data_IF_304015793121
#
_entry.id   IF_304015793121
#
_cell.length_a   1.000
_cell.length_b   1.000
_cell.length_c   1.000
_cell.angle_alpha   90.00
_cell.angle_beta   90.00
_cell.angle_gamma   90.00
#
_symmetry.space_group_name_H-M   'P 1'
#
loop_
_entity.id
_entity.type
_entity.pdbx_description
1 polymer ?
#
# COMPACT_ATOMS: atom_id res chain seq x y z
N UNK A 1 13.87 -4.52 2.86
CA UNK A 1 12.51 -4.56 2.20
C UNK A 1 12.21 -4.69 0.81
N UNK A 2 11.44 -5.49 0.01
CA UNK A 2 11.23 -5.38 -1.70
C UNK A 2 10.33 -3.78 -1.67
N UNK A 3 10.55 -3.28 -2.49
CA UNK A 3 9.21 -2.25 -3.24
C UNK A 3 8.81 -2.40 -4.35
N UNK A 4 8.90 -3.39 -4.98
CA UNK A 4 8.15 -3.70 -6.19
C UNK A 4 7.09 -4.66 -5.91
N UNK A 5 5.76 -3.94 -6.64
CA UNK A 5 4.68 -4.79 -6.53
C UNK A 5 4.46 -6.17 -6.81
N UNK A 6 4.70 -6.53 -7.65
CA UNK A 6 4.27 -7.76 -8.50
C UNK A 6 5.78 -8.50 -7.72
N UNK A 7 6.98 -8.29 -7.20
CA UNK A 7 7.84 -9.36 -6.07
C UNK A 7 7.08 -9.49 -5.38
N UNK A 8 6.14 -8.21 -4.18
CA UNK A 8 5.96 -8.45 -2.73
C UNK A 8 5.12 -9.58 -2.58
N UNK A 9 4.54 -10.04 -3.73
CA UNK A 9 3.64 -11.04 -3.26
C UNK A 9 4.02 -12.26 -2.77
N UNK A 10 3.29 -12.80 -1.63
CA UNK A 10 4.31 -13.82 -0.82
C UNK A 10 5.24 -13.57 -0.20
N UNK A 11 6.33 -11.89 -0.24
CA UNK A 11 7.37 -11.93 0.35
C UNK A 11 6.65 -11.35 2.02
N UNK A 12 7.17 -12.05 3.32
CA UNK A 12 7.13 -11.44 4.32
C UNK A 12 7.84 -10.07 4.87
N UNK A 13 7.50 -9.48 5.85
CA UNK A 13 8.53 -8.11 6.16
C UNK A 13 7.65 -8.34 7.70
N UNK A 14 8.59 -7.44 8.47
CA UNK A 14 8.28 -7.15 9.99
C UNK A 14 7.91 -5.52 10.23
N UNK A 15 6.76 -5.34 11.40
CA UNK A 15 6.28 -3.96 11.31
C UNK A 15 6.39 -4.09 13.34
N UNK A 16 6.91 -3.08 13.30
CA UNK A 16 7.81 -2.90 14.82
C UNK A 16 6.99 -1.98 15.04
N UNK A 17 6.27 -2.02 16.37
CA UNK A 17 5.86 -0.70 17.46
C UNK A 17 5.87 -0.92 17.94
N UNK A 18 5.83 0.91 18.53
CA UNK A 18 6.61 1.05 20.08
C UNK A 18 5.98 0.11 21.40
N UNK A 19 7.20 -0.34 22.07
CA UNK A 19 6.16 -1.19 23.10
C UNK A 19 5.08 -0.49 23.71
N UNK A 20 5.04 1.02 23.98
CA UNK A 20 4.12 1.70 24.64
C UNK A 20 2.83 1.56 24.16
N UNK A 21 2.74 0.86 22.99
CA UNK A 21 1.52 0.83 22.55
C UNK A 21 1.00 -0.53 21.88
N UNK A 22 1.84 -1.49 22.49
CA UNK A 22 1.40 -2.85 21.97
C UNK A 22 0.06 -3.12 22.80
N UNK A 23 -0.59 -2.71 23.55
CA UNK A 23 -1.29 -2.93 24.13
C UNK A 23 -2.60 -2.33 23.07
N UNK A 24 -2.27 -2.06 22.46
CA UNK A 24 -3.48 -1.42 20.95
C UNK A 24 -3.28 -2.52 19.99
N UNK A 25 -2.30 -3.46 20.30
CA UNK A 25 -2.78 -4.67 19.26
C UNK A 25 -3.60 -6.01 19.74
N UNK A 26 -4.37 -5.78 21.03
CA UNK A 26 -5.20 -6.75 21.38
C UNK A 26 -6.13 -7.47 20.64
N UNK A 27 -6.30 -8.61 19.99
CA UNK A 27 -7.30 -8.73 18.84
C UNK A 27 -7.10 -8.71 17.65
N UNK A 28 -6.14 -7.95 17.50
CA UNK A 28 -5.83 -7.56 15.59
C UNK A 28 -5.29 -9.10 15.13
N UNK A 29 -5.26 -9.94 16.12
CA UNK A 29 -4.54 -11.16 15.49
C UNK A 29 -6.14 -12.15 14.80
N UNK A 30 -7.23 -11.72 15.07
CA UNK A 30 -8.40 -12.65 14.84
C UNK A 30 -8.59 -11.82 12.99
N UNK A 31 -7.65 -11.49 12.51
CA UNK A 31 -8.06 -10.31 10.74
C UNK A 31 -7.28 -11.34 9.98
N UNK A 32 -7.60 -11.81 8.98
CA UNK A 32 -6.28 -11.95 8.37
C UNK A 32 -5.51 -11.12 7.73
N UNK A 33 -6.31 -9.93 7.47
CA UNK A 33 -5.49 -8.42 6.66
C UNK A 33 -5.81 -7.65 7.78
N UNK A 34 -4.56 -7.11 7.26
CA UNK A 34 -4.53 -5.57 8.02
C UNK A 34 -4.91 -3.89 7.07
N UNK A 35 -4.86 -2.99 7.35
CA UNK A 35 -4.64 -1.82 6.43
C UNK A 35 -3.41 -1.32 6.93
N UNK A 36 -1.99 -0.84 6.38
CA UNK A 36 -1.41 -0.02 6.94
C UNK A 36 -1.10 1.68 5.91
N UNK A 37 -1.07 2.71 7.20
CA UNK A 37 -1.13 3.78 6.80
C UNK A 37 0.63 4.20 7.22
N UNK A 38 1.38 4.73 6.00
CA UNK A 38 3.01 4.96 6.54
C UNK A 38 2.94 6.44 5.75
N UNK A 39 4.51 6.47 5.57
CA UNK A 39 4.70 8.36 5.39
C UNK A 39 5.76 7.54 4.45
N UNK A 40 5.23 8.53 3.27
CA UNK A 40 6.76 7.72 2.29
C UNK A 40 7.79 9.42 2.33
N UNK A 41 8.56 8.50 3.23
CA UNK A 41 9.29 9.37 3.67
C UNK A 41 11.05 9.59 2.95
N UNK A 42 10.84 8.83 1.72
CA UNK A 42 11.71 9.28 0.42
C UNK A 42 11.10 10.39 -0.39
N UNK A 43 10.13 10.87 -0.49
CA UNK A 43 9.30 11.44 -1.58
C UNK A 43 9.55 13.00 -0.92
N UNK A 44 9.99 13.71 -2.27
CA UNK A 44 10.08 15.12 -1.97
C UNK A 44 9.07 16.00 -2.83
N UNK A 45 8.87 17.10 -2.34
CA UNK A 45 8.27 17.82 -3.25
C UNK A 45 6.70 17.31 -3.20
N UNK A 46 5.76 18.57 -4.31
CA UNK A 46 4.72 17.87 -4.79
C UNK A 46 4.63 18.04 -6.09
N UNK A 47 3.59 17.23 -6.69
CA UNK A 47 3.38 16.95 -8.44
C UNK A 47 2.11 17.29 -8.08
N UNK A 48 1.13 18.20 -8.45
CA UNK A 48 -0.15 18.29 -8.61
C UNK A 48 -0.91 17.75 -9.97
N UNK A 49 0.07 17.09 -11.50
CA UNK A 49 -0.29 16.61 -12.25
C UNK A 49 0.73 15.70 -12.48
N UNK A 50 0.44 14.56 -12.64
CA UNK A 50 0.95 13.34 -12.79
C UNK A 50 0.85 12.55 -13.92
N UNK A 51 1.65 11.78 -14.51
CA UNK A 51 1.50 10.91 -15.57
C UNK A 51 1.43 9.36 -15.03
N UNK A 52 0.55 8.96 -14.89
CA UNK A 52 0.17 7.59 -14.03
C UNK A 52 1.03 6.33 -14.83
N UNK A 53 1.83 5.55 -14.59
CA UNK A 53 2.59 4.49 -15.06
C UNK A 53 1.61 3.68 -16.07
N UNK A 54 0.30 3.66 -16.10
CA UNK A 54 -0.25 2.82 -17.05
C UNK A 54 -1.04 3.75 -18.19
N UNK A 55 -0.62 5.16 -18.08
CA UNK A 55 -1.35 6.19 -18.80
C UNK A 55 -0.09 6.89 -19.71
N UNK A 56 -0.56 7.62 -20.47
CA UNK A 56 0.25 8.45 -21.59
C UNK A 56 -0.40 9.99 -21.22
N UNK A 57 -1.14 10.15 -20.33
CA UNK A 57 -1.86 11.50 -20.20
C UNK A 57 -1.58 11.97 -18.79
N UNK A 58 -1.84 13.02 -18.31
CA UNK A 58 -1.56 13.79 -17.20
C UNK A 58 -2.79 13.68 -16.37
N UNK A 59 -2.57 13.19 -15.13
CA UNK A 59 -3.62 13.04 -14.27
C UNK A 59 -3.77 14.34 -12.94
N UNK A 60 -4.81 14.74 -12.57
CA UNK A 60 -4.43 15.27 -10.93
C UNK A 60 -4.03 14.35 -10.17
N UNK A 61 -3.58 14.81 -9.14
CA UNK A 61 -2.97 14.17 -8.45
C UNK A 61 -3.53 13.06 -7.51
N UNK A 62 -4.81 13.82 -6.76
CA UNK A 62 -5.85 12.79 -6.03
C UNK A 62 -6.25 12.21 -6.60
N UNK A 63 -6.49 11.99 -7.99
CA UNK A 63 -6.73 11.05 -8.94
C UNK A 63 -6.21 10.09 -8.73
N UNK A 64 -4.91 9.71 -8.25
CA UNK A 64 -3.81 8.80 -8.67
C UNK A 64 -3.33 8.42 -6.87
N UNK A 65 -2.65 7.63 -7.18
CA UNK A 65 -1.87 7.38 -5.76
C UNK A 65 -0.47 7.44 -5.81
N UNK A 66 -0.24 8.54 -6.85
CA UNK A 66 1.37 9.04 -6.81
C UNK A 66 2.18 9.89 -5.06
N UNK A 67 2.82 9.52 -4.97
CA UNK A 67 3.60 10.09 -3.94
C UNK A 67 4.18 11.25 -3.12
N UNK A 68 4.37 11.89 -4.37
CA UNK A 68 4.23 13.59 -4.22
C UNK A 68 2.80 14.09 -4.19
N UNK A 69 2.75 13.73 -2.64
CA UNK A 69 1.38 14.85 -2.23
C UNK A 69 1.84 15.76 -1.15
N UNK A 70 0.51 16.36 -0.84
CA UNK A 70 1.24 17.69 0.49
C UNK A 70 1.25 16.39 1.47
N UNK A 71 0.20 15.72 2.13
CA UNK A 71 0.78 14.45 3.20
C UNK A 71 1.18 13.12 2.25
N UNK A 72 2.29 12.72 2.66
CA UNK A 72 2.91 11.82 1.45
C UNK A 72 2.16 10.52 2.46
N UNK A 73 1.35 10.18 2.06
CA UNK A 73 0.75 8.72 3.20
C UNK A 73 0.67 7.58 2.29
N UNK A 74 1.26 6.72 2.29
CA UNK A 74 0.67 5.52 1.19
C UNK A 74 -0.06 4.49 2.01
N UNK A 75 -0.91 3.56 1.66
CA UNK A 75 -1.93 2.67 1.88
C UNK A 75 -1.50 1.30 1.36
N UNK A 76 -1.17 0.64 2.34
CA UNK A 76 -1.29 -1.14 1.98
C UNK A 76 -2.26 -2.33 2.48
N UNK A 77 -2.66 -2.74 1.65
CA UNK A 77 -3.48 -3.92 2.81
C UNK A 77 -2.88 -5.39 2.37
N UNK A 78 -2.24 -5.73 3.90
CA UNK A 78 -1.26 -6.79 4.06
C UNK A 78 -2.03 -7.99 4.58
N UNK A 79 -1.24 -8.83 4.05
CA UNK A 79 -1.90 -10.30 4.92
C UNK A 79 -1.03 -10.23 6.54
N UNK A 80 -1.70 -10.17 7.77
CA UNK A 80 -1.05 -10.57 9.07
C UNK A 80 -0.83 -11.78 9.44
N UNK A 81 0.15 -12.38 9.22
CA UNK A 81 0.87 -13.73 9.82
C UNK A 81 1.40 -14.15 11.28
N UNK A 82 1.16 -13.31 12.18
CA UNK A 82 1.79 -12.98 13.28
C UNK A 82 1.67 -12.00 14.18
N UNK A 83 1.28 -12.01 15.62
CA UNK A 83 1.38 -10.69 16.58
C UNK A 83 1.80 -11.45 17.57
N UNK A 84 3.30 -10.57 17.76
CA UNK A 84 4.11 -11.21 18.77
C UNK A 84 4.67 -9.98 19.52
N UNK A 85 3.85 -10.08 20.83
CA UNK A 85 4.25 -8.69 21.36
C UNK A 85 4.18 -7.05 20.32
N UNK A 86 4.83 -6.60 20.22
CA UNK A 86 4.80 -5.34 19.54
C UNK A 86 4.90 -5.44 18.25
N UNK A 87 5.72 -6.87 17.83
CA UNK A 87 6.19 -6.88 16.71
C UNK A 87 4.96 -7.70 15.72
N UNK A 88 4.51 -7.81 14.13
CA UNK A 88 3.81 -7.97 13.22
C UNK A 88 4.18 -8.41 12.18
N UNK A 89 4.09 -9.67 12.19
CA UNK A 89 4.53 -10.47 10.88
C UNK A 89 3.31 -10.29 9.78
N UNK A 90 4.38 -10.06 8.31
CA UNK A 90 2.98 -9.41 7.34
C UNK A 90 3.62 -10.44 5.75
N UNK A 91 2.65 -10.63 5.14
CA UNK A 91 2.89 -10.91 3.92
C UNK A 91 2.54 -10.12 2.76
N UNK A 92 3.09 -10.11 1.64
CA UNK A 92 3.15 -8.94 0.79
C UNK A 92 3.20 -7.57 0.58
N UNK A 93 4.14 -7.21 1.27
CA UNK A 93 4.88 -6.10 1.63
C UNK A 93 5.60 -5.69 0.22
N UNK A 94 5.00 -3.88 -0.14
CA UNK A 94 5.13 -3.56 -0.91
C UNK A 94 6.08 -2.52 -0.35
N UNK A 95 6.34 -1.76 0.33
CA UNK A 95 7.45 -0.92 0.99
C UNK A 95 8.40 -0.70 1.07
N UNK A 96 9.56 0.31 1.22
CA UNK A 96 10.77 0.66 1.60
C UNK A 96 10.99 0.23 2.54
N UNK A 97 12.25 -0.82 3.16
CA UNK A 97 12.20 -0.90 4.87
C UNK A 97 12.41 0.66 5.26
N UNK A 98 12.25 0.88 6.40
CA UNK A 98 12.13 1.73 7.66
C UNK A 98 11.17 2.76 7.28
N UNK A 99 10.08 2.16 6.48
CA UNK A 99 9.24 3.43 6.83
C UNK A 99 8.29 3.41 7.23
N UNK A 100 8.33 4.72 7.98
CA UNK A 100 7.90 4.71 9.15
C UNK A 100 6.06 4.48 8.91
N UNK A 101 5.45 4.23 9.86
CA UNK A 101 4.06 3.40 9.99
C UNK A 101 3.34 4.83 10.85
N UNK A 102 2.16 5.43 10.11
CA UNK A 102 1.30 6.26 10.79
C UNK A 102 0.02 5.56 11.75
N UNK A 103 -0.50 4.42 11.10
CA UNK A 103 -1.68 3.63 11.79
C UNK A 103 -1.95 2.48 11.22
N UNK A 104 -2.67 1.66 11.92
CA UNK A 104 -2.94 -0.11 11.51
C UNK A 104 -4.39 0.13 12.03
N UNK A 105 -4.61 -0.55 10.91
CA UNK A 105 -6.54 -0.89 10.93
C UNK A 105 -7.03 -2.09 9.98
N UNK A 106 -7.66 -2.99 10.92
CA UNK A 106 -8.06 -3.97 10.65
C UNK A 106 -8.64 -3.63 9.36
N UNK A 107 -8.63 -4.75 8.35
CA UNK A 107 -9.42 -4.83 6.69
C UNK A 107 -10.39 -5.76 7.28
N UNK A 108 -11.52 -5.04 7.00
CA UNK A 108 -12.65 -5.71 6.94
C UNK A 108 -13.64 -5.70 5.69
N UNK A 109 -13.80 -6.67 4.70
CA UNK A 109 -14.20 -7.01 3.79
C UNK A 109 -15.31 -6.66 3.16
N UNK A 110 -16.05 -6.75 3.92
CA UNK A 110 -17.66 -6.09 3.88
C UNK A 110 -18.12 -4.18 4.29
N UNK A 111 -16.96 -3.60 4.70
CA UNK A 111 -17.04 -2.40 4.69
C UNK A 111 -15.97 -1.73 3.63
N UNK A 112 -14.80 -2.56 3.47
CA UNK A 112 -13.76 -2.30 2.55
C UNK A 112 -13.89 -2.40 1.09
N UNK A 113 -14.74 -3.04 0.65
CA UNK A 113 -14.63 -3.59 -0.98
C UNK A 113 -16.10 -3.18 -1.09
N UNK A 114 -16.44 -2.05 -1.46
CA UNK A 114 -17.66 -1.43 -2.13
C UNK A 114 -17.45 -2.14 -3.52
N UNK A 115 -18.78 -1.92 -4.12
CA UNK A 115 -18.92 -2.35 -5.74
C UNK A 115 -18.35 -0.79 -6.39
N UNK A 116 -17.10 -0.71 -7.03
CA UNK A 116 -16.58 0.26 -7.78
C UNK A 116 -17.56 0.38 -9.18
N UNK A 117 -18.36 1.29 -9.06
CA UNK A 117 -19.53 1.38 -10.67
C UNK A 117 -18.63 2.10 -11.68
N UNK A 118 -17.25 3.15 -11.50
CA UNK A 118 -16.88 4.22 -11.94
C UNK A 118 -15.00 3.88 -11.61
N UNK A 119 -13.94 3.95 -12.36
CA UNK A 119 -12.64 3.84 -12.46
C UNK A 119 -11.98 4.95 -12.81
N UNK A 120 -12.59 5.90 -13.45
CA UNK A 120 -12.54 6.85 -13.76
C UNK A 120 -10.82 6.50 -14.60
N UNK A 121 -9.98 7.00 -15.21
CA UNK A 121 -9.31 7.07 -16.24
C UNK A 121 -8.58 5.47 -16.09
N UNK A 122 -8.85 4.73 -15.03
CA UNK A 122 -8.32 3.51 -14.77
C UNK A 122 -8.96 2.48 -15.35
N UNK A 123 -9.82 2.82 -16.08
CA UNK A 123 -10.81 1.47 -16.88
C UNK A 123 -10.42 1.24 -18.12
N UNK A 124 -9.45 2.31 -18.57
CA UNK A 124 -8.70 2.00 -19.94
C UNK A 124 -7.43 1.26 -19.37
N UNK A 125 -6.69 1.97 -18.41
CA UNK A 125 -5.28 1.11 -17.36
C UNK A 125 -5.41 0.11 -17.47
N UNK A 126 -6.68 -1.06 -16.85
CA UNK A 126 -7.05 -2.28 -16.71
C UNK A 126 -6.41 -2.90 -17.41
N UNK A 127 -7.23 -2.72 -18.71
CA UNK A 127 -6.85 -3.36 -19.86
C UNK A 127 -5.19 -3.62 -20.05
N UNK A 128 -4.37 -2.34 -20.19
CA UNK A 128 -2.67 -2.26 -20.55
C UNK A 128 -2.05 -2.81 -19.17
N UNK A 129 -3.06 -3.16 -18.06
CA UNK A 129 -2.68 -3.85 -17.08
C UNK A 129 -2.41 -5.21 -17.25
N UNK A 130 -3.46 -5.79 -17.83
CA UNK A 130 -3.25 -6.85 -18.43
C UNK A 130 -2.18 -7.52 -19.25
N UNK A 131 -1.92 -6.50 -19.95
CA UNK A 131 -0.43 -6.94 -21.70
C UNK A 131 0.89 -6.32 -20.81
N UNK A 132 1.07 -5.65 -19.42
CA UNK A 132 1.82 -5.48 -19.49
C UNK A 132 2.47 -5.92 -17.81
N UNK A 133 2.05 -7.19 -17.75
CA UNK A 133 1.91 -7.94 -16.64
C UNK A 133 3.42 -8.00 -15.86
N UNK A 134 3.78 -8.10 -17.51
CA UNK A 134 5.44 -8.79 -17.74
C UNK A 134 6.23 -7.78 -17.86
N UNK A 135 6.14 -6.80 -17.85
CA UNK A 135 6.61 -5.46 -18.14
C UNK A 135 7.49 -5.18 -16.98
N UNK A 136 8.95 -4.66 -17.17
CA UNK A 136 10.19 -4.59 -16.25
C UNK A 136 9.78 -3.28 -15.28
N UNK A 137 8.76 -2.42 -15.77
CA UNK A 137 8.33 -1.24 -14.85
C UNK A 137 8.07 -1.61 -13.47
N UNK A 138 7.07 -2.44 -13.52
CA UNK A 138 6.55 -3.11 -12.11
C UNK A 138 7.95 -3.32 -11.43
N UNK A 139 8.94 -3.98 -11.31
CA UNK A 139 9.94 -3.96 -10.87
C UNK A 139 11.11 -3.13 -10.38
N UNK A 140 11.00 -2.32 -10.47
CA UNK A 140 12.13 -1.16 -10.82
C UNK A 140 11.77 -0.21 -9.40
#
# INVERSE_FOLDING_TARGET
MPIQPNSARGVEGTVVIEEALAPGLRDLDGFSHIILLYHFHLSRGVELLVKPFLDDQERGLFATRAPRRPNSIGLSIVELLEVRGNILRIANVDVLDRTPLLDIKPYVSYFDQPEATRLGWLAGAAEKSKTKQSDDRFSA
#
